data_IF_958950064727
#
_entry.id   IF_958950064727
#
_cell.length_a   1.000
_cell.length_b   1.000
_cell.length_c   1.000
_cell.angle_alpha   90.00
_cell.angle_beta   90.00
_cell.angle_gamma   90.00
#
_symmetry.space_group_name_H-M   'P 1'
#
loop_
_entity.id
_entity.type
_entity.pdbx_description
1 polymer ?
#
# COMPACT_ATOMS: atom_id res chain seq x y z
N UNK A 1 -11.86 -11.48 -3.06
CA UNK A 1 -11.06 -10.40 -3.12
C UNK A 1 -11.95 -9.62 -3.31
N UNK A 2 -12.78 -9.03 -4.25
CA UNK A 2 -13.45 -7.72 -4.57
C UNK A 2 -14.37 -7.48 -3.37
N UNK A 3 -14.64 -7.78 -2.22
CA UNK A 3 -15.33 -7.82 -1.48
C UNK A 3 -14.37 -6.55 -0.45
N UNK A 4 -12.88 -6.72 -0.04
CA UNK A 4 -12.07 -6.04 0.59
C UNK A 4 -12.24 -4.80 -0.21
N UNK A 5 -11.76 -4.79 -1.54
CA UNK A 5 -12.23 -3.32 -2.09
C UNK A 5 -13.34 -2.76 -1.67
N UNK A 6 -14.17 -2.90 -2.10
CA UNK A 6 -15.70 -2.80 -1.81
C UNK A 6 -15.87 -2.05 -0.70
N UNK A 7 -15.33 -2.07 0.08
CA UNK A 7 -15.39 -1.61 1.24
C UNK A 7 -14.63 -1.04 1.63
N UNK A 8 -13.94 -0.09 0.90
CA UNK A 8 -12.52 0.96 0.80
C UNK A 8 -13.64 2.23 1.00
N UNK A 9 -13.53 3.46 1.59
CA UNK A 9 -14.19 4.40 1.36
C UNK A 9 -14.41 5.05 -0.50
N UNK A 10 -15.83 5.34 -0.32
CA UNK A 10 -16.11 5.66 -1.99
C UNK A 10 -14.70 6.18 -2.96
N UNK A 11 -14.34 7.28 -2.11
CA UNK A 11 -13.29 8.44 -3.12
C UNK A 11 -11.94 7.73 -3.05
N UNK A 12 -12.00 6.49 -2.47
CA UNK A 12 -10.12 5.74 -2.60
C UNK A 12 -10.38 4.86 -3.73
N UNK A 13 -11.72 4.35 -3.56
CA UNK A 13 -11.97 3.57 -4.65
C UNK A 13 -11.99 4.21 -6.16
N UNK A 14 -12.31 5.35 -6.25
CA UNK A 14 -12.61 6.12 -7.35
C UNK A 14 -11.59 6.31 -7.73
N UNK A 15 -10.11 7.11 -6.86
CA UNK A 15 -9.12 6.84 -7.29
C UNK A 15 -7.69 5.73 -7.98
N UNK A 16 -8.02 4.26 -7.20
CA UNK A 16 -7.59 3.02 -7.58
C UNK A 16 -7.99 2.70 -8.85
N UNK A 17 -9.46 2.79 -9.17
CA UNK A 17 -10.19 2.75 -10.74
C UNK A 17 -9.44 3.32 -12.01
N UNK A 18 -9.10 4.90 -11.41
CA UNK A 18 -8.34 5.78 -12.09
C UNK A 18 -7.08 5.63 -12.20
N UNK A 19 -6.23 4.76 -11.69
CA UNK A 19 -4.98 3.75 -11.94
C UNK A 19 -5.43 2.98 -12.96
N UNK A 20 -5.75 2.10 -12.55
CA UNK A 20 -5.74 0.62 -12.81
C UNK A 20 -6.22 0.44 -14.37
N UNK A 21 -5.63 -0.62 -14.84
CA UNK A 21 -6.06 -0.20 -16.72
C UNK A 21 -7.22 -1.49 -16.04
N UNK A 22 -7.97 -1.90 -17.32
CA UNK A 22 -9.34 -2.70 -17.22
C UNK A 22 -8.99 -4.18 -17.84
N UNK A 23 -7.45 -5.05 -17.67
CA UNK A 23 -7.39 -6.09 -17.07
C UNK A 23 -6.10 -6.29 -16.13
N UNK A 24 -6.08 -5.10 -15.30
CA UNK A 24 -5.62 -5.30 -13.97
C UNK A 24 -5.96 -4.97 -12.64
N UNK A 25 -5.83 -6.19 -12.31
CA UNK A 25 -6.76 -6.66 -11.18
C UNK A 25 -6.10 -6.38 -10.06
N UNK A 26 -6.95 -6.81 -8.91
CA UNK A 26 -6.62 -5.84 -7.04
C UNK A 26 -6.22 -7.15 -6.96
N UNK A 27 -5.10 -7.78 -6.25
CA UNK A 27 -4.70 -8.82 -5.53
C UNK A 27 -5.15 -8.84 -4.07
N UNK A 28 -4.63 -7.97 -3.78
CA UNK A 28 -4.85 -7.69 -2.21
C UNK A 28 -4.73 -6.16 -1.53
N UNK A 29 -5.42 -5.58 -1.15
CA UNK A 29 -6.05 -4.51 0.17
C UNK A 29 -5.55 -5.05 1.48
N UNK A 30 -4.12 -3.74 1.72
CA UNK A 30 -3.75 -3.95 3.06
C UNK A 30 -3.84 -2.18 3.82
N UNK A 31 -4.09 -2.09 4.83
CA UNK A 31 -3.28 -0.95 5.78
C UNK A 31 -2.34 -0.48 6.13
N UNK A 32 -1.73 0.27 6.09
CA UNK A 32 -0.28 0.89 6.78
C UNK A 32 -0.53 2.17 7.57
N UNK A 33 0.67 2.32 7.74
CA UNK A 33 0.46 4.17 8.57
C UNK A 33 1.56 4.43 8.25
N UNK A 34 1.68 5.67 7.22
CA UNK A 34 3.04 6.71 7.78
C UNK A 34 2.44 7.71 8.69
N UNK A 35 1.69 8.06 8.93
CA UNK A 35 1.14 9.10 10.35
C UNK A 35 0.13 8.28 11.22
N UNK A 36 0.19 9.23 12.32
CA UNK A 36 -0.53 7.89 13.37
C UNK A 36 -2.10 8.18 13.15
N UNK A 37 -2.69 9.53 12.62
CA UNK A 37 -3.72 9.84 12.01
C UNK A 37 -4.53 9.23 10.98
N UNK A 38 -3.77 9.14 9.65
CA UNK A 38 -4.22 8.69 8.26
C UNK A 38 -3.35 7.85 8.49
N UNK A 39 -4.72 6.63 7.84
CA UNK A 39 -4.28 5.50 7.22
C UNK A 39 -3.76 5.60 5.85
N UNK A 40 -2.78 4.47 5.66
CA UNK A 40 -2.64 4.25 4.18
C UNK A 40 -3.00 2.78 3.45
N UNK A 41 -3.96 3.43 2.56
CA UNK A 41 -4.51 2.66 1.64
C UNK A 41 -3.46 2.18 1.05
N UNK A 42 -3.44 0.44 0.70
CA UNK A 42 -1.99 -0.22 -0.17
C UNK A 42 -3.27 -1.11 -1.02
N UNK A 43 -2.85 -1.26 -2.30
CA UNK A 43 -3.48 -2.11 -3.45
C UNK A 43 -2.08 -2.58 -3.82
N UNK A 44 -2.34 -3.92 -3.40
CA UNK A 44 -1.38 -4.46 -4.60
C UNK A 44 -2.07 -5.37 -5.87
N UNK A 45 -1.92 -4.85 -7.09
CA UNK A 45 -2.22 -5.65 -8.47
C UNK A 45 -2.23 -6.16 -8.45
N UNK A 46 -2.09 -6.81 -10.44
CA UNK A 46 -1.59 -7.73 -11.31
C UNK A 46 -0.32 -6.97 -12.07
N UNK A 47 -0.26 -5.64 -11.76
CA UNK A 47 0.86 -4.88 -12.18
C UNK A 47 1.80 -4.03 -11.16
N UNK A 48 1.24 -3.97 -9.99
CA UNK A 48 1.58 -2.43 -9.34
C UNK A 48 1.40 -2.70 -8.03
N UNK A 49 2.13 -2.16 -7.25
CA UNK A 49 2.02 -1.26 -5.88
C UNK A 49 1.35 -0.22 -6.18
N UNK A 50 0.07 0.21 -5.54
CA UNK A 50 -0.74 1.43 -5.36
C UNK A 50 -0.70 1.84 -3.99
N UNK A 51 -0.58 3.11 -3.16
CA UNK A 51 -0.18 3.13 -1.85
C UNK A 51 -0.83 4.57 -2.28
N UNK A 52 -2.28 5.10 -1.44
CA UNK A 52 -3.14 6.12 -1.04
C UNK A 52 -2.97 6.84 0.17
N UNK A 53 -2.96 7.45 0.50
CA UNK A 53 -3.26 8.29 1.70
C UNK A 53 -4.42 9.31 1.89
N UNK A 54 -4.94 9.48 2.58
CA UNK A 54 -6.12 10.54 2.89
C UNK A 54 -5.53 11.88 3.74
N UNK A 55 -5.69 13.02 2.57
CA UNK A 55 -4.84 14.47 3.36
C UNK A 55 -6.38 15.23 3.35
N UNK A 56 -5.78 15.66 4.39
CA UNK A 56 -7.30 17.18 4.73
C UNK A 56 -6.10 18.93 4.62
N UNK A 57 -7.26 19.37 3.68
CA UNK A 57 -6.53 21.14 3.60
C UNK A 57 -7.99 21.67 4.26
N UNK A 58 -6.91 22.16 4.78
CA UNK A 58 -7.30 23.63 5.73
C UNK A 58 -8.05 23.10 7.25
N UNK A 59 -8.65 23.77 7.53
CA UNK A 59 -9.42 23.52 9.30
C UNK A 59 -10.30 22.35 8.83
N UNK A 60 -10.19 21.37 8.22
CA UNK A 60 -11.54 20.13 8.57
C UNK A 60 -12.43 19.60 7.60
N UNK A 61 -12.53 20.66 6.61
CA UNK A 61 -14.07 20.60 6.07
C UNK A 61 -13.45 19.94 4.81
N UNK A 62 -12.33 19.71 4.09
CA UNK A 62 -11.85 19.16 2.99
C UNK A 62 -11.05 17.67 2.79
N UNK A 63 -11.24 16.98 2.87
CA UNK A 63 -10.22 15.78 2.40
C UNK A 63 -10.31 15.21 1.25
N UNK A 64 -9.14 14.69 0.45
CA UNK A 64 -8.55 14.45 -0.86
C UNK A 64 -7.68 13.13 -0.40
N UNK A 65 -7.75 12.33 -1.23
CA UNK A 65 -7.01 11.19 -1.42
C UNK A 65 -5.62 11.28 -2.41
N UNK A 66 -4.85 11.23 -1.97
CA UNK A 66 -3.31 11.41 -2.28
C UNK A 66 -2.49 10.13 -2.49
N UNK A 67 -1.63 10.41 -4.01
CA UNK A 67 -0.99 8.81 -4.87
C UNK A 67 0.31 8.84 -4.07
N UNK A 68 0.57 8.63 -2.52
CA UNK A 68 2.09 8.17 -2.59
C UNK A 68 2.96 7.62 -2.95
N UNK A 69 2.67 6.39 -3.72
CA UNK A 69 3.58 5.27 -4.34
C UNK A 69 2.69 5.05 -5.26
N UNK A 70 3.21 4.90 -6.79
CA UNK A 70 2.29 4.10 -7.85
C UNK A 70 3.54 3.46 -8.68
N UNK A 71 4.03 2.74 -8.42
CA UNK A 71 5.16 1.59 -8.70
C UNK A 71 4.72 0.35 -9.20
N UNK A 72 5.00 0.46 -10.54
CA UNK A 72 5.08 -0.68 -11.78
C UNK A 72 6.09 -2.03 -10.92
N UNK A 73 6.03 -3.48 -10.64
CA UNK A 73 6.46 -4.61 -10.57
C UNK A 73 7.85 -4.44 -11.23
N UNK A 74 8.07 -4.21 -12.77
CA UNK A 74 8.84 -4.00 -13.38
C UNK A 74 10.07 -2.75 -12.93
N UNK A 75 9.37 -1.29 -12.13
CA UNK A 75 10.53 -0.52 -11.74
C UNK A 75 11.02 -1.04 -10.19
N UNK A 76 10.27 -2.39 -9.18
CA UNK A 76 10.98 -2.84 -8.24
C UNK A 76 12.31 -3.40 -8.41
N UNK A 77 12.55 -3.35 -7.78
CA UNK A 77 14.31 -4.07 -7.55
C UNK A 77 14.27 -4.67 -6.38
N UNK A 78 13.83 -4.58 -4.96
CA UNK A 78 13.35 -5.62 -4.35
C UNK A 78 12.50 -5.28 -3.15
N UNK A 79 11.85 -5.96 -2.19
CA UNK A 79 11.32 -5.96 -1.14
C UNK A 79 11.50 -6.37 -0.25
N UNK A 80 11.37 -6.00 1.24
CA UNK A 80 11.80 -6.30 2.55
C UNK A 80 10.72 -6.19 3.43
N UNK A 81 10.85 -7.27 4.41
CA UNK A 81 9.87 -6.96 5.66
C UNK A 81 10.96 -7.01 6.86
N UNK A 82 10.19 -5.74 7.78
CA UNK A 82 11.44 -5.13 8.34
C UNK A 82 10.22 -5.28 9.62
N UNK A 83 11.15 -5.59 10.79
CA UNK A 83 10.18 -5.60 12.52
C UNK A 83 11.49 -5.13 13.54
N UNK A 84 11.40 -3.68 13.41
CA UNK A 84 12.25 -3.07 14.88
C UNK A 84 11.22 -3.71 16.01
N UNK A 85 11.99 -3.55 17.32
CA UNK A 85 11.39 -3.28 18.93
C UNK A 85 9.85 -2.88 18.63
N UNK A 86 9.70 -1.89 18.19
CA UNK A 86 8.60 -1.03 18.39
C UNK A 86 7.82 -2.13 17.90
N UNK A 87 8.06 -2.47 16.36
CA UNK A 87 6.78 -3.29 15.66
C UNK A 87 6.61 -4.48 16.21
N UNK A 88 7.22 -4.96 16.77
CA UNK A 88 7.33 -6.39 17.40
C UNK A 88 6.36 -6.15 18.93
N UNK A 89 6.17 -5.29 19.47
CA UNK A 89 5.55 -5.03 20.51
C UNK A 89 4.28 -4.61 20.23
N UNK A 90 3.96 -4.36 19.15
CA UNK A 90 2.96 -3.86 18.65
C UNK A 90 2.24 -4.57 17.49
N UNK A 91 2.63 -5.54 17.26
CA UNK A 91 2.40 -7.00 16.40
C UNK A 91 2.31 -5.86 14.47
N UNK A 92 3.49 -4.87 14.83
CA UNK A 92 3.22 -4.53 13.22
C UNK A 92 4.44 -4.87 12.77
N UNK A 93 5.00 -4.92 11.27
CA UNK A 93 5.69 -4.88 10.46
C UNK A 93 5.66 -3.37 9.60
N UNK A 94 6.87 -3.72 8.57
CA UNK A 94 7.39 -2.05 7.76
C UNK A 94 7.75 -3.12 6.49
N UNK A 95 7.27 -2.53 5.47
CA UNK A 95 7.72 -2.73 4.00
C UNK A 95 8.54 -2.12 3.45
N UNK A 96 10.21 -2.00 2.84
CA UNK A 96 10.37 -1.51 2.08
C UNK A 96 10.21 -2.40 1.17
N UNK A 97 10.21 -1.16 -0.12
CA UNK A 97 10.21 -1.57 -1.40
C UNK A 97 11.52 -0.99 -2.16
N UNK A 98 12.27 -1.65 -2.77
CA UNK A 98 13.27 -1.04 -3.08
C UNK A 98 13.27 -0.83 -4.92
N UNK A 99 13.52 0.84 -5.77
CA UNK A 99 13.57 0.79 -6.80
C UNK A 99 15.04 1.29 -6.95
N UNK A 100 15.58 1.17 -8.47
CA UNK A 100 16.44 1.92 -8.85
C UNK A 100 17.01 2.81 -7.84
N UNK A 101 16.64 3.86 -7.61
CA UNK A 101 17.41 5.24 -7.08
C UNK A 101 16.63 6.14 -6.13
N UNK A 102 15.70 4.82 -5.34
CA UNK A 102 15.03 5.06 -4.31
C UNK A 102 14.48 4.52 -3.50
N UNK A 103 13.86 4.18 -1.91
CA UNK A 103 12.92 3.01 -1.79
C UNK A 103 12.04 4.24 -0.87
N UNK A 104 10.55 2.99 -1.06
CA UNK A 104 9.47 3.61 -0.88
C UNK A 104 8.93 2.62 0.93
N UNK A 105 8.59 3.23 1.63
CA UNK A 105 8.63 2.75 2.71
C UNK A 105 6.71 3.15 3.07
N UNK A 106 6.30 1.43 3.80
CA UNK A 106 4.79 1.44 3.94
C UNK A 106 4.82 1.02 5.39
N UNK A 107 4.75 1.65 6.94
CA UNK A 107 5.15 1.86 7.72
C UNK A 107 3.95 1.25 8.51
N UNK A 108 4.26 0.32 9.89
CA UNK A 108 2.79 0.22 10.87
C UNK A 108 1.89 -0.83 10.31
N UNK A 109 1.92 -1.44 9.22
CA UNK A 109 1.08 -2.51 8.81
C UNK A 109 0.92 -3.68 10.34
N UNK A 110 -0.23 -4.33 9.88
CA UNK A 110 -0.34 -5.03 10.92
C UNK A 110 0.52 -6.77 10.67
N UNK A 111 1.24 -6.93 11.23
CA UNK A 111 2.30 -8.16 10.84
C UNK A 111 1.77 -9.38 10.02
N UNK A 112 0.45 -9.88 10.01
CA UNK A 112 0.08 -10.88 8.79
C UNK A 112 -0.25 -10.00 7.63
N UNK A 113 -1.05 -9.03 7.99
CA UNK A 113 -1.03 -8.21 6.57
C UNK A 113 -0.12 -8.02 5.90
N UNK A 114 1.21 -7.55 6.37
CA UNK A 114 2.76 -7.34 6.05
C UNK A 114 3.46 -8.39 5.08
N UNK A 115 2.80 -9.59 5.87
CA UNK A 115 3.36 -10.93 5.33
C UNK A 115 2.89 -11.26 4.05
N UNK A 116 1.56 -11.06 4.28
CA UNK A 116 0.67 -11.43 2.93
C UNK A 116 0.88 -10.20 1.97
N UNK A 117 1.38 -8.96 2.13
CA UNK A 117 1.66 -8.25 1.12
C UNK A 117 3.40 -8.01 0.36
N UNK A 118 4.33 -8.67 1.53
CA UNK A 118 5.53 -9.10 0.97
C UNK A 118 5.51 -10.37 0.35
N UNK A 119 4.62 -11.30 0.76
CA UNK A 119 4.43 -12.40 -0.09
C UNK A 119 4.19 -11.96 -1.72
N UNK A 120 2.96 -11.11 -1.68
CA UNK A 120 2.57 -11.35 -3.18
C UNK A 120 3.26 -10.21 -3.78
N UNK A 121 3.64 -9.38 -3.26
CA UNK A 121 4.98 -8.51 -4.16
C UNK A 121 6.21 -9.77 -4.68
N UNK A 122 6.71 -10.31 -3.55
CA UNK A 122 7.67 -11.15 -3.74
C UNK A 122 7.41 -12.14 -5.02
N UNK A 123 6.09 -12.97 -5.06
CA UNK A 123 5.78 -13.59 -5.76
C UNK A 123 6.00 -12.76 -7.53
N UNK A 124 5.38 -11.71 -7.63
CA UNK A 124 5.43 -10.63 -8.94
C UNK A 124 6.94 -10.05 -9.10
N UNK A 125 7.71 -10.66 -8.34
CA UNK A 125 9.00 -10.02 -8.82
C UNK A 125 10.18 -11.27 -9.25
N UNK A 126 9.34 -12.91 -9.23
CA UNK A 126 10.06 -13.78 -9.45
C UNK A 126 9.09 -14.22 -10.98
N UNK A 127 8.09 -14.04 -10.91
CA UNK A 127 7.15 -14.37 -12.35
C UNK A 127 7.68 -13.27 -13.93
#
# INVERSE_FOLDING_TARGET
>A
MDTEFANMPPRIQKIVQAHICEDEHIRLCVLGRSNLLCPDYVFITSRRVLVLDERYIGSFTVSYANVRCNLLFTEIRGVKLIRDFKHRLLRQAKLEISIVRNVHWIDNINVRSAQCAYACIAEQLTA
#
